data_IF_109510079674
#
_entry.id   IF_109510079674
#
_cell.length_a   1.000
_cell.length_b   1.000
_cell.length_c   1.000
_cell.angle_alpha   90.00
_cell.angle_beta   90.00
_cell.angle_gamma   90.00
#
_symmetry.space_group_name_H-M   'P 1'
#
loop_
_entity.id
_entity.type
_entity.pdbx_description
1 polymer ?
#
# COMPACT_ATOMS: atom_id res chain seq x y z
N UNK A 1 -18.67 -1.56 18.56
CA UNK A 1 -17.62 -2.48 17.81
C UNK A 1 -17.24 -1.93 16.16
N UNK A 2 -15.79 -2.01 16.21
CA UNK A 2 -15.33 -1.28 14.88
C UNK A 2 -15.36 -1.98 13.57
N UNK A 3 -15.34 -1.49 12.56
CA UNK A 3 -15.61 -2.21 11.59
C UNK A 3 -14.33 -2.58 11.24
N UNK A 4 -14.05 -4.29 11.13
CA UNK A 4 -12.60 -4.55 10.47
C UNK A 4 -12.43 -4.31 9.12
N UNK A 5 -11.42 -4.80 8.55
CA UNK A 5 -10.64 -4.42 7.54
C UNK A 5 -11.40 -4.80 6.12
N UNK A 6 -11.78 -4.67 5.43
CA UNK A 6 -12.39 -5.15 3.96
C UNK A 6 -11.73 -5.06 2.96
N UNK A 7 -12.10 -5.54 2.03
CA UNK A 7 -11.39 -5.34 0.60
C UNK A 7 -11.12 -4.49 -0.08
N UNK A 8 -10.04 -3.72 -0.52
CA UNK A 8 -9.64 -2.45 -0.90
C UNK A 8 -10.03 -1.23 0.23
N UNK A 9 -9.58 -1.49 1.33
CA UNK A 9 -9.87 -0.51 2.13
C UNK A 9 -8.52 -0.27 1.94
N UNK A 10 -7.94 1.05 2.56
CA UNK A 10 -6.57 1.74 2.79
C UNK A 10 -5.70 2.02 3.60
N UNK A 11 -4.57 1.72 4.06
CA UNK A 11 -3.88 1.47 5.39
C UNK A 11 -2.91 2.77 5.07
N UNK A 12 -2.22 3.60 5.44
CA UNK A 12 -1.45 4.57 5.43
C UNK A 12 -0.78 4.65 6.74
N UNK A 13 0.79 4.74 5.88
CA UNK A 13 1.68 5.25 6.48
C UNK A 13 2.32 6.39 7.00
N UNK A 14 3.21 6.52 7.95
CA UNK A 14 3.90 7.91 8.33
C UNK A 14 4.14 8.67 7.11
N UNK A 15 4.68 7.78 6.32
CA UNK A 15 5.86 8.20 5.41
C UNK A 15 4.97 8.59 4.03
N UNK A 16 3.24 8.43 4.31
CA UNK A 16 2.31 8.69 3.32
C UNK A 16 2.73 7.66 2.17
N UNK A 17 2.83 6.63 2.39
CA UNK A 17 2.86 4.81 1.88
C UNK A 17 1.35 4.50 1.39
N UNK A 18 0.41 3.99 0.55
CA UNK A 18 -0.86 4.07 0.74
C UNK A 18 -0.69 2.32 0.28
N UNK A 19 -1.23 1.17 1.42
CA UNK A 19 -1.30 0.26 1.25
C UNK A 19 -2.63 -0.30 1.07
N UNK A 20 -3.28 -0.99 -0.30
CA UNK A 20 -4.47 -1.45 -0.45
C UNK A 20 -4.90 -2.90 -0.18
N UNK A 21 -5.61 -3.17 1.16
CA UNK A 21 -6.05 -4.27 1.70
C UNK A 21 -6.34 -5.40 0.58
N UNK A 22 -6.21 -6.50 0.94
CA UNK A 22 -6.83 -8.19 0.38
C UNK A 22 -7.68 -8.28 0.45
N UNK A 23 -8.97 -8.98 0.39
CA UNK A 23 -10.11 -9.67 0.60
C UNK A 23 -10.95 -8.95 2.44
N UNK A 24 -11.58 -9.96 2.93
CA UNK A 24 -11.94 -9.50 3.70
C UNK A 24 -11.97 -10.12 4.98
N UNK A 25 -10.92 -11.30 4.95
CA UNK A 25 -10.34 -12.19 6.10
C UNK A 25 -9.26 -12.26 6.19
N UNK A 26 -8.56 -11.68 7.19
CA UNK A 26 -7.17 -11.85 7.54
C UNK A 26 -7.04 -12.77 9.06
N UNK A 27 -5.62 -13.04 9.06
CA UNK A 27 -5.42 -13.73 10.35
C UNK A 27 -5.71 -12.82 11.30
N UNK A 28 -5.82 -13.55 12.21
CA UNK A 28 -5.96 -12.06 13.79
C UNK A 28 -5.25 -11.58 14.38
N UNK A 29 -3.91 -11.57 13.98
CA UNK A 29 -2.90 -10.43 14.62
C UNK A 29 -2.40 -9.76 13.43
N UNK A 30 -2.82 -9.70 11.96
CA UNK A 30 -2.59 -9.15 10.84
C UNK A 30 -3.16 -8.98 9.15
N UNK A 31 -2.77 -7.92 8.78
CA UNK A 31 -3.51 -7.58 7.50
C UNK A 31 -2.78 -8.00 6.14
N UNK A 32 -3.27 -8.59 5.10
CA UNK A 32 -2.86 -8.89 4.17
C UNK A 32 -2.94 -7.60 3.11
N UNK A 33 -2.08 -6.88 2.94
CA UNK A 33 -2.19 -5.36 1.89
C UNK A 33 -1.04 -5.87 1.24
N UNK A 34 -0.80 -4.81 0.25
CA UNK A 34 0.52 -5.06 -0.77
C UNK A 34 0.23 -2.75 -1.18
N UNK A 35 1.87 -2.39 -1.21
CA UNK A 35 1.94 -1.01 -1.50
C UNK A 35 1.13 -0.36 -3.17
N UNK A 36 0.48 0.16 -2.74
CA UNK A 36 -0.58 0.05 -4.15
C UNK A 36 -0.05 2.22 -4.85
N UNK A 37 -0.53 2.92 -3.37
CA UNK A 37 0.66 4.05 -3.91
C UNK A 37 1.69 4.86 -2.91
N UNK A 38 2.78 5.26 -3.68
CA UNK A 38 4.37 5.65 -2.56
C UNK A 38 3.62 7.61 -3.35
N UNK A 39 3.93 8.30 -2.32
CA UNK A 39 4.68 9.72 -2.91
C UNK A 39 5.43 9.91 -3.86
N UNK A 40 5.02 11.02 -4.77
CA UNK A 40 5.59 11.30 -5.84
C UNK A 40 5.54 12.70 -6.34
N UNK A 41 6.64 13.48 -6.09
CA UNK A 41 6.54 15.22 -6.73
C UNK A 41 5.74 15.13 -8.18
N UNK A 42 6.04 14.22 -9.12
CA UNK A 42 5.39 13.94 -10.32
C UNK A 42 4.22 13.13 -10.30
N UNK A 43 3.52 12.94 -9.56
CA UNK A 43 2.45 11.72 -9.37
C UNK A 43 0.84 12.52 -10.00
N UNK A 44 0.98 11.61 -10.91
CA UNK A 44 -0.55 11.80 -11.51
C UNK A 44 -1.87 11.67 -10.27
N UNK A 45 -1.83 11.01 -9.57
CA UNK A 45 -2.66 10.66 -8.94
C UNK A 45 -2.47 11.88 -7.10
N UNK A 46 -3.54 11.97 -6.93
CA UNK A 46 -3.75 12.67 -5.32
C UNK A 46 -4.69 14.09 -5.13
N UNK A 47 -4.71 14.59 -4.53
CA UNK A 47 -5.53 16.05 -4.14
C UNK A 47 -4.69 17.08 -3.84
N UNK A 48 -4.41 18.09 -4.14
CA UNK A 48 -3.68 19.56 -3.74
C UNK A 48 -2.33 19.23 -4.03
N UNK A 49 -1.32 19.27 -2.85
CA UNK A 49 0.00 19.25 -3.28
C UNK A 49 0.52 17.67 -2.98
N UNK A 50 -0.22 17.16 -1.94
CA UNK A 50 -0.17 15.44 -2.02
C UNK A 50 -0.12 14.86 -3.32
N UNK A 51 0.82 14.35 -4.38
CA UNK A 51 1.34 13.51 -5.57
C UNK A 51 1.64 12.21 -4.80
N UNK A 52 0.98 11.16 -5.79
CA UNK A 52 1.65 9.60 -5.65
C UNK A 52 1.42 9.44 -6.94
N UNK A 53 2.39 8.21 -7.20
CA UNK A 53 2.25 7.41 -8.26
C UNK A 53 2.30 5.67 -7.97
N UNK A 54 1.40 5.31 -8.91
CA UNK A 54 0.68 3.68 -8.91
C UNK A 54 2.28 2.75 -8.67
N UNK A 55 2.52 2.00 -7.73
CA UNK A 55 3.73 0.81 -7.75
C UNK A 55 3.46 -0.27 -8.72
N UNK A 56 2.07 -0.81 -9.08
CA UNK A 56 1.59 -1.60 -10.20
C UNK A 56 1.13 -0.77 -11.59
N UNK A 57 1.30 -1.59 -12.27
CA UNK A 57 1.41 -0.35 -13.99
C UNK A 57 -0.19 -1.31 -14.38
N UNK A 58 0.28 -3.09 -13.82
CA UNK A 58 -0.98 -3.38 -14.71
C UNK A 58 -1.64 -4.81 -14.19
N UNK A 59 -1.30 -4.48 -12.58
CA UNK A 59 -2.16 -5.00 -11.89
C UNK A 59 -2.13 -6.82 -12.13
N UNK A 60 -1.12 -7.14 -12.21
CA UNK A 60 -0.92 -8.77 -12.53
C UNK A 60 -0.64 -9.24 -11.54
N UNK A 61 -0.19 -10.54 -11.00
CA UNK A 61 0.77 -11.38 -9.90
C UNK A 61 1.94 -11.21 -10.37
N UNK A 62 2.35 -10.74 -11.50
CA UNK A 62 3.72 -10.51 -10.97
C UNK A 62 4.60 -9.31 -11.11
N UNK A 63 3.46 -7.90 -11.06
CA UNK A 63 3.52 -6.77 -10.83
C UNK A 63 3.22 -7.26 -9.20
N UNK A 64 2.62 -7.57 -8.51
CA UNK A 64 2.11 -7.53 -7.44
C UNK A 64 3.08 -8.60 -6.34
N UNK A 65 4.20 -9.41 -6.90
CA UNK A 65 4.94 -9.92 -6.46
C UNK A 65 6.28 -8.58 -6.97
N UNK A 66 6.04 -7.97 -7.49
CA UNK A 66 7.16 -6.99 -7.53
C UNK A 66 6.87 -6.34 -6.15
N UNK A 67 5.72 -5.58 -6.02
CA UNK A 67 5.45 -4.62 -4.68
C UNK A 67 5.81 -5.39 -3.36
N UNK A 68 5.76 -7.14 -3.53
CA UNK A 68 6.10 -7.62 -2.55
C UNK A 68 7.67 -7.90 -2.29
N UNK A 69 8.46 -7.99 -2.94
CA UNK A 69 9.94 -7.37 -2.99
C UNK A 69 9.86 -6.49 -3.45
N UNK A 70 9.25 -5.33 -2.91
CA UNK A 70 9.74 -4.12 -2.79
C UNK A 70 10.59 -3.79 -1.26
N UNK A 71 11.65 -4.22 -1.51
CA UNK A 71 12.42 -4.38 -0.44
C UNK A 71 13.13 -2.96 -0.06
N UNK A 72 11.84 -2.27 0.60
CA UNK A 72 12.31 -0.45 0.64
C UNK A 72 13.37 -0.71 1.63
N UNK A 73 14.80 -0.08 1.07
CA UNK A 73 15.03 0.54 2.63
C UNK A 73 14.45 1.44 3.45
N UNK A 74 13.68 1.06 4.28
CA UNK A 74 13.00 1.60 5.10
C UNK A 74 13.83 2.36 6.01
N UNK A 75 13.92 3.08 6.27
CA UNK A 75 14.98 4.23 7.18
C UNK A 75 14.03 4.14 8.89
N UNK A 76 14.24 2.98 9.15
CA UNK A 76 13.96 3.49 11.17
C UNK A 76 12.57 2.39 11.37
N UNK A 77 12.37 1.53 10.51
CA UNK A 77 11.71 0.21 10.99
C UNK A 77 12.27 -0.73 11.19
N UNK A 78 12.82 -1.23 12.54
CA UNK A 78 13.28 -2.76 12.50
C UNK A 78 11.98 -3.65 11.94
N UNK A 79 12.83 -4.76 11.63
CA UNK A 79 11.97 -6.26 11.72
C UNK A 79 11.82 -7.18 12.90
#
# INVERSE_FOLDING_TARGET
MRRGFRDRDFIQTVEDFLFCVIGSVHPADRIISYVKYIPAERGIWGRGEKRFKRVMRYYTMLDLIDTLNFSGEIPGVPL
#
